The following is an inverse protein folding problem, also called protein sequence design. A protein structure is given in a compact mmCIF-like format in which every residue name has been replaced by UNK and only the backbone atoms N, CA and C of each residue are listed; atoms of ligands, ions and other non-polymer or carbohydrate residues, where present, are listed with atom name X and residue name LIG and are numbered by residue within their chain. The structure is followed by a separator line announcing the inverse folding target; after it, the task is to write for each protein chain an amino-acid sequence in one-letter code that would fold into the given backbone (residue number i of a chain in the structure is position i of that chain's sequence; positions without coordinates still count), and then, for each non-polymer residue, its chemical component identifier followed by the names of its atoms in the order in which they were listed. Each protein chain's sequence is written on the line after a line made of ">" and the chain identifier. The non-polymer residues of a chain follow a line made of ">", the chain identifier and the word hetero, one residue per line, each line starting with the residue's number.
data_IF_483494473913
#
_entry.id   IF_483494473913
#
_cell.length_a   1.000
_cell.length_b   1.000
_cell.length_c   1.000
_cell.angle_alpha   90.00
_cell.angle_beta   90.00
_cell.angle_gamma   90.00
#
_symmetry.space_group_name_H-M   'P 1'
#
loop_
_entity.id
_entity.type
_entity.pdbx_description
1 polymer ?
#
# COMPACT_ATOMS: atom_id res chain seq x y z
N UNK A 1 -6.70 -3.92 6.67
CA UNK A 1 -8.29 -3.01 6.49
C UNK A 1 -7.31 -2.30 5.06
N UNK A 2 -7.63 -1.63 4.15
CA UNK A 2 -7.15 -1.00 3.54
C UNK A 2 -7.67 -0.14 2.71
N UNK A 3 -7.07 1.13 2.42
CA UNK A 3 -7.82 2.29 1.89
C UNK A 3 -7.10 3.14 0.76
N UNK A 4 -7.21 3.68 0.24
CA UNK A 4 -7.31 4.85 -1.05
C UNK A 4 -7.36 6.45 -0.52
N UNK A 5 -6.80 7.13 -0.34
CA UNK A 5 -6.36 8.75 0.19
C UNK A 5 -6.03 9.56 -1.24
N UNK A 6 -6.71 10.88 -1.05
CA UNK A 6 -6.00 11.80 -2.43
C UNK A 6 -6.09 11.51 -3.41
N UNK A 7 -6.65 10.12 -3.97
CA UNK A 7 -7.12 10.37 -5.49
C UNK A 7 -8.04 10.92 -6.42
N UNK A 8 -8.08 11.37 -7.85
CA UNK A 8 -9.46 11.99 -7.73
C UNK A 8 -10.17 11.12 -8.16
N UNK A 9 -10.23 9.87 -7.72
CA UNK A 9 -11.57 9.11 -7.73
C UNK A 9 -11.30 7.80 -6.66
N UNK A 10 -12.11 7.55 -6.75
CA UNK A 10 -12.46 6.45 -6.39
C UNK A 10 -11.66 4.68 -6.18
N UNK A 11 -10.91 5.13 -7.62
CA UNK A 11 -10.46 3.97 -7.85
C UNK A 11 -8.62 3.82 -7.76
N UNK A 12 -8.25 5.25 -7.44
CA UNK A 12 -6.61 5.87 -7.23
C UNK A 12 -6.57 6.31 -6.14
N UNK A 13 -5.35 6.64 -5.66
CA UNK A 13 -5.25 6.73 -4.50
C UNK A 13 -3.50 6.64 -3.98
N UNK A 14 -2.81 6.83 -2.83
CA UNK A 14 -2.18 6.42 -2.13
C UNK A 14 -2.56 5.63 -1.14
N UNK A 15 -2.12 4.51 -1.17
CA UNK A 15 -2.08 3.59 0.07
C UNK A 15 -2.09 3.85 1.70
N UNK A 16 -2.85 3.68 2.29
CA UNK A 16 -2.89 3.31 3.54
C UNK A 16 -3.02 1.80 4.44
N UNK A 17 -2.31 1.67 4.91
CA UNK A 17 -2.60 -0.07 5.42
C UNK A 17 -3.05 0.61 7.37
N UNK A 18 -3.83 -0.79 7.65
CA UNK A 18 -4.34 -0.82 9.15
C UNK A 18 -4.61 -2.35 9.71
N UNK A 19 -3.56 -2.70 10.61
CA UNK A 19 -4.53 -3.85 10.47
C UNK A 19 -4.30 -3.39 12.89
N UNK A 20 -5.80 -4.11 12.86
CA UNK A 20 -5.92 -3.65 14.49
C UNK A 20 -5.25 -4.55 15.59
N UNK A 21 -4.80 -5.52 15.07
CA UNK A 21 -4.04 -6.40 16.15
C UNK A 21 -2.97 -6.34 16.65
N UNK A 22 -2.42 -5.60 14.81
CA UNK A 22 -0.79 -5.08 15.42
C UNK A 22 -0.63 -3.67 15.66
N UNK A 23 -1.67 -2.94 15.21
CA UNK A 23 -1.33 -1.07 14.73
C UNK A 23 -2.02 -0.69 15.77
N UNK A 24 -2.45 -1.44 16.45
CA UNK A 24 -3.49 -0.22 17.59
C UNK A 24 -4.85 0.62 17.04
N UNK A 25 -5.37 0.19 16.16
CA UNK A 25 -6.29 0.88 15.18
C UNK A 25 -5.68 2.66 14.25
N UNK A 26 -4.18 2.55 13.99
CA UNK A 26 -3.74 3.41 13.76
C UNK A 26 -3.55 2.92 12.00
N UNK A 27 -4.14 4.57 10.92
CA UNK A 27 -3.30 4.40 9.93
C UNK A 27 -2.38 4.48 9.60
N UNK A 28 -1.81 3.95 8.71
CA UNK A 28 -0.17 4.78 8.25
C UNK A 28 0.14 3.58 6.76
N UNK A 29 1.01 4.35 6.20
CA UNK A 29 1.51 4.45 4.19
C UNK A 29 2.47 2.79 4.34
N UNK A 30 2.76 2.95 2.84
CA UNK A 30 3.19 1.68 2.21
C UNK A 30 4.12 2.54 1.49
N UNK A 31 5.58 1.69 1.77
CA UNK A 31 6.75 2.39 1.27
C UNK A 31 6.49 1.90 -0.28
N UNK A 32 7.20 2.17 -1.25
CA UNK A 32 6.99 1.94 -2.79
C UNK A 32 8.67 1.45 -3.15
N UNK A 33 9.30 1.06 -2.15
CA UNK A 33 10.91 0.14 -2.55
C UNK A 33 9.80 -1.37 -2.55
N UNK A 34 10.37 -1.86 -3.60
CA UNK A 34 9.74 -3.13 -4.22
C UNK A 34 8.19 -3.02 -4.74
N UNK A 35 7.98 -2.14 -4.88
CA UNK A 35 6.24 -1.70 -5.06
C UNK A 35 5.77 -1.63 -6.56
N UNK A 36 5.44 -3.00 -6.94
CA UNK A 36 4.99 -3.73 -8.34
C UNK A 36 3.95 -3.99 -8.37
N UNK A 37 3.18 -4.44 -10.09
CA UNK A 37 2.58 -4.28 -10.22
C UNK A 37 1.12 -5.63 -9.83
N UNK A 38 2.24 -6.43 -9.08
CA UNK A 38 1.02 -7.32 -8.29
C UNK A 38 0.88 -6.86 -7.14
N UNK A 39 1.79 -6.77 -6.95
CA UNK A 39 1.17 -5.78 -5.22
C UNK A 39 -0.02 -5.17 -5.29
N UNK A 40 0.15 -4.02 -6.50
CA UNK A 40 -0.78 -3.48 -6.88
C UNK A 40 -2.14 -4.36 -6.78
N UNK A 41 -1.89 -5.04 -7.76
CA UNK A 41 -3.09 -6.49 -7.82
C UNK A 41 -3.82 -6.88 -6.57
N UNK A 42 -2.71 -6.91 -5.66
CA UNK A 42 -3.41 -7.52 -4.41
C UNK A 42 -4.17 -6.73 -3.77
N UNK A 43 -3.76 -5.34 -3.77
CA UNK A 43 -3.92 -4.24 -3.01
C UNK A 43 -5.51 -3.94 -3.64
N UNK A 44 -5.47 -4.08 -5.01
CA UNK A 44 -6.78 -3.31 -5.60
C UNK A 44 -8.16 -4.48 -5.66
N UNK A 45 -8.00 -5.82 -5.71
CA UNK A 45 -8.54 -6.95 -5.33
C UNK A 45 -9.17 -6.80 -3.50
N UNK A 46 -7.90 -6.59 -2.63
CA UNK A 46 -8.14 -6.35 -1.05
C UNK A 46 -9.41 -5.14 -1.10
N UNK A 47 -9.40 -4.20 -2.21
CA UNK A 47 -10.69 -3.16 -2.14
C UNK A 47 -11.69 -3.16 -2.77
N UNK A 48 -12.02 -4.76 -3.27
CA UNK A 48 -13.10 -4.84 -4.18
C UNK A 48 -13.28 -4.46 -5.58
N UNK A 49 -11.55 -4.15 -6.12
CA UNK A 49 -11.51 -3.81 -7.39
C UNK A 49 -10.99 -4.97 -8.31
N UNK A 50 -11.32 -5.19 -9.66
CA UNK A 50 -10.63 -6.44 -10.51
C UNK A 50 -9.45 -6.39 -10.32
N UNK A 51 -8.50 -5.55 -10.29
CA UNK A 51 -7.29 -5.76 -10.67
C UNK A 51 -6.44 -4.18 -10.65
N UNK A 52 -5.34 -4.38 -10.99
CA UNK A 52 -4.56 -3.01 -10.75
C UNK A 52 -4.08 -3.03 -12.14
N UNK A 53 -4.02 -1.04 -12.96
CA UNK A 53 -3.49 -0.87 -14.02
C UNK A 53 -1.79 -0.19 -13.79
N UNK A 54 -2.16 0.02 -12.13
CA UNK A 54 -0.60 1.18 -12.25
C UNK A 54 -0.07 1.06 -10.81
N UNK A 55 1.17 0.45 -10.75
CA UNK A 55 1.48 0.67 -9.02
C UNK A 55 2.57 1.95 -9.32
N UNK A 56 2.26 2.80 -9.21
CA UNK A 56 2.55 4.26 -8.30
C UNK A 56 3.79 4.33 -6.57
N UNK A 57 4.99 4.74 -7.10
CA UNK A 57 5.32 5.63 -5.96
C UNK A 57 5.81 6.49 -5.75
N UNK A 58 6.73 7.17 -5.53
CA UNK A 58 7.32 8.55 -5.43
C UNK A 58 6.63 9.17 -4.68
N UNK A 59 5.14 9.39 -4.13
CA UNK A 59 4.88 10.09 -3.15
C UNK A 59 3.38 10.92 -4.15
N UNK A 60 3.28 10.01 -5.49
CA UNK A 60 2.65 10.75 -6.66
C UNK A 60 1.31 11.17 -6.12
N UNK A 61 0.20 10.68 -4.76
CA UNK A 61 -1.11 10.78 -5.36
C UNK A 61 -1.10 12.15 -3.79
N UNK A 62 -0.13 12.76 -3.03
CA UNK A 62 0.80 13.02 -2.20
C UNK A 62 1.18 12.34 -0.63
N UNK A 63 2.26 13.17 -0.31
CA UNK A 63 2.88 12.90 0.94
C UNK A 63 2.20 12.73 2.34
N UNK A 64 1.83 11.21 3.07
CA UNK A 64 1.23 10.97 3.72
C UNK A 64 2.09 11.50 5.01
N UNK A 65 1.72 10.71 6.21
CA UNK A 65 1.90 11.54 7.75
C UNK A 65 1.83 10.40 8.52
N UNK A 66 2.97 10.57 9.88
CA UNK A 66 3.23 9.16 10.94
C UNK A 66 3.87 7.93 10.61
N UNK A 67 2.96 6.94 10.28
CA UNK A 67 3.82 5.63 10.83
C UNK A 67 4.48 4.95 8.84
N UNK A 68 5.30 4.48 8.77
CA UNK A 68 5.35 3.37 7.38
C UNK A 68 5.15 2.69 7.50
N UNK A 69 3.99 1.09 7.67
CA UNK A 69 3.68 0.31 8.25
C UNK A 69 4.72 -1.26 7.20
N UNK A 70 4.51 -1.10 5.97
CA UNK A 70 4.90 -2.02 5.08
C UNK A 70 5.88 -1.44 3.88
N UNK A 71 6.76 -2.10 3.52
CA UNK A 71 7.79 -1.94 2.20
C UNK A 71 8.43 -3.47 2.15
N UNK A 72 8.52 -3.36 0.90
CA UNK A 72 9.75 -4.57 0.46
C UNK A 72 8.84 -4.92 0.18
N UNK A 73 7.57 -5.58 -0.30
CA UNK A 73 6.67 -5.86 -1.00
C UNK A 73 6.77 -6.98 -1.99
N UNK A 74 6.87 -8.28 -2.06
CA UNK A 74 6.94 -9.16 -3.08
C UNK A 74 5.31 -10.27 -3.05
N UNK A 75 4.80 -9.43 -3.90
CA UNK A 75 3.44 -10.37 -3.77
C UNK A 75 3.67 -11.21 -4.84
N UNK A 76 3.00 -12.47 -4.59
CA UNK A 76 2.70 -13.25 -6.04
C UNK A 76 1.69 -13.05 -6.86
N UNK A 77 0.13 -12.41 -6.18
CA UNK A 77 -0.59 -11.59 -6.94
C UNK A 77 -1.83 -12.22 -6.23
N UNK A 78 -1.80 -13.59 -5.36
CA UNK A 78 -2.90 -14.26 -5.41
C UNK A 78 -3.46 -14.37 -3.62
N UNK A 79 -2.41 -13.34 -2.99
CA UNK A 79 -2.67 -13.07 -1.73
C UNK A 79 -3.97 -11.75 -1.33
N UNK A 80 -4.75 -12.37 -0.53
CA UNK A 80 -5.90 -11.81 0.06
C UNK A 80 -5.96 -10.54 0.57
N UNK A 81 -4.44 -9.87 1.00
CA UNK A 81 -4.48 -8.63 1.38
C UNK A 81 -2.89 -8.50 1.71
N UNK A 82 -2.42 -7.16 1.70
CA UNK A 82 -0.84 -6.81 1.19
C UNK A 82 -0.23 -7.07 2.43
N UNK A 83 -0.96 -7.80 3.84
CA UNK A 83 0.03 -8.32 5.00
C UNK A 83 0.17 -9.70 4.78
N UNK A 84 -0.35 -10.25 4.01
CA UNK A 84 -0.28 -11.90 3.66
C UNK A 84 0.93 -12.20 2.26
N UNK A 85 1.71 -11.14 1.71
CA UNK A 85 2.40 -11.14 0.75
C UNK A 85 3.94 -11.70 1.83
N UNK A 86 4.84 -11.65 1.19
CA UNK A 86 6.15 -11.77 1.99
C UNK A 86 6.47 -9.93 1.81
N UNK A 87 7.27 -9.57 2.96
CA UNK A 87 7.38 -8.31 3.08
C UNK A 87 8.76 -8.06 4.16
N UNK A 88 9.19 -6.90 4.51
CA UNK A 88 10.44 -6.84 5.40
C UNK A 88 9.94 -7.03 6.73
N UNK A 89 9.13 -7.27 7.09
CA UNK A 89 8.58 -6.91 8.61
C UNK A 89 7.75 -5.72 8.60
N UNK A 90 7.04 -5.57 9.48
CA UNK A 90 5.73 -4.21 10.08
C UNK A 90 6.91 -3.22 10.78
N UNK A 91 6.62 -1.75 10.25
CA UNK A 91 7.63 -0.93 10.50
C UNK A 91 9.09 -1.15 10.32
N UNK A 92 9.59 -2.17 9.23
CA UNK A 92 10.92 -2.25 8.93
C UNK A 92 11.12 -1.26 8.04
N UNK A 93 11.53 -0.45 7.93
CA UNK A 93 11.66 -0.05 6.09
C UNK A 93 12.78 1.53 6.74
N UNK A 94 13.47 2.47 6.12
CA UNK A 94 13.89 3.62 5.72
C UNK A 94 13.19 4.46 5.05
N UNK A 95 12.63 4.23 4.75
CA UNK A 95 11.78 5.34 3.39
C UNK A 95 11.14 6.77 4.16
N UNK A 96 11.05 7.53 3.61
CA UNK A 96 10.47 8.78 4.09
C UNK A 96 9.26 9.35 3.39
N UNK A 97 7.70 9.94 3.32
CA UNK A 97 6.51 10.10 2.73
C UNK A 97 6.87 10.66 1.21
N UNK A 98 8.34 10.68 1.27
CA UNK A 98 7.96 10.86 -0.13
C UNK A 98 8.47 9.42 -1.33
N UNK A 99 8.39 8.66 -0.72
CA UNK A 99 8.50 7.32 -1.46
C UNK A 99 6.87 6.58 -0.91
N UNK A 100 5.65 6.92 -0.75
CA UNK A 100 4.38 6.44 -0.44
C UNK A 100 4.60 6.24 -1.55
N UNK A 101 3.65 4.84 -1.28
CA UNK A 101 3.15 4.19 -2.67
C UNK A 101 1.69 4.55 -2.93
N UNK A 102 1.16 4.23 -4.23
CA UNK A 102 -0.05 4.76 -4.79
C UNK A 102 -0.29 3.23 -5.61
N UNK A 103 -1.52 3.56 -6.07
CA UNK A 103 -2.07 2.61 -6.92
C UNK A 103 -3.03 3.03 -7.58
N UNK A 104 -3.35 3.12 -9.05
CA UNK A 104 -4.35 3.09 -9.71
C UNK A 104 -5.25 1.99 -10.08
N UNK A 105 -6.02 1.34 -9.31
CA UNK A 105 -7.41 0.03 -10.06
C UNK A 105 -8.12 0.77 -11.41
#
# INVERSE_FOLDING_TARGET
>A
ELRLVDGRNPFEGRLEVRDKDIMGRQWGTVCDDRWGIKDAEVACRQLGFPGAAWAHGGGRFSHGAGRIWLSELRCDGSEDNLGACAHGGWETNFCDHSQDAGVIC
#
